data_IF_900387528350
#
_entry.id   IF_900387528350
#
_cell.length_a   1.000
_cell.length_b   1.000
_cell.length_c   1.000
_cell.angle_alpha   90.00
_cell.angle_beta   90.00
_cell.angle_gamma   90.00
#
_symmetry.space_group_name_H-M   'P 1'
#
loop_
_entity.id
_entity.type
_entity.pdbx_description
1 polymer ?
#
# COMPACT_ATOMS: atom_id res chain seq x y z
N UNK A 1 -3.85 26.92 -13.95
CA UNK A 1 -3.44 25.82 -14.41
C UNK A 1 -3.99 24.10 -13.56
N UNK A 2 -3.86 23.27 -13.93
CA UNK A 2 -4.71 22.28 -14.02
C UNK A 2 -3.47 21.17 -13.27
N UNK A 3 -2.77 21.68 -13.10
CA UNK A 3 -1.13 21.09 -12.49
C UNK A 3 -1.52 20.60 -10.80
N UNK A 4 -2.36 21.63 -10.31
CA UNK A 4 -2.01 21.40 -8.75
C UNK A 4 -3.42 21.39 -8.33
N UNK A 5 -4.29 20.43 -9.20
CA UNK A 5 -5.69 19.72 -8.79
C UNK A 5 -5.94 18.93 -7.40
N UNK A 6 -4.40 18.35 -6.71
CA UNK A 6 -4.23 17.91 -5.76
C UNK A 6 -3.33 18.19 -4.85
N UNK A 7 -3.77 18.57 -3.53
CA UNK A 7 -3.22 19.34 -2.21
C UNK A 7 -2.14 18.07 -2.14
N UNK A 8 -0.60 18.69 -1.52
CA UNK A 8 0.07 17.30 -1.27
C UNK A 8 -0.44 16.60 -0.36
N UNK A 9 0.22 15.04 -0.38
CA UNK A 9 -0.31 14.87 1.03
C UNK A 9 0.98 14.35 1.61
N UNK A 10 1.14 14.06 2.70
CA UNK A 10 1.77 13.79 3.84
C UNK A 10 1.75 12.12 3.66
N UNK A 11 2.57 11.57 3.27
CA UNK A 11 2.32 9.97 3.13
C UNK A 11 2.06 9.00 4.10
N UNK A 12 3.82 9.41 4.86
CA UNK A 12 3.70 8.50 6.43
C UNK A 12 2.51 9.22 6.97
N UNK A 13 1.90 10.01 7.50
CA UNK A 13 1.23 10.43 7.77
C UNK A 13 -0.58 10.18 7.47
N UNK A 14 -0.71 10.03 6.17
CA UNK A 14 -1.94 9.64 5.34
C UNK A 14 -2.15 7.91 5.68
N UNK A 15 -0.90 7.23 5.53
CA UNK A 15 -0.91 5.71 5.97
C UNK A 15 -1.49 5.52 7.62
N UNK A 16 -0.85 6.43 8.39
CA UNK A 16 -1.00 6.16 9.17
C UNK A 16 -2.97 6.29 9.92
N UNK A 17 -3.04 7.14 9.68
CA UNK A 17 -4.52 7.75 9.71
C UNK A 17 -5.10 6.62 8.88
N UNK A 18 -5.17 5.75 7.74
CA UNK A 18 -5.94 4.52 7.45
C UNK A 18 -5.46 3.42 8.40
N UNK A 19 -4.10 3.03 9.00
CA UNK A 19 -4.02 2.31 9.81
C UNK A 19 -4.56 2.52 10.81
N UNK A 20 -5.27 3.37 11.46
CA UNK A 20 -5.68 3.07 12.40
C UNK A 20 -6.94 2.67 12.61
N UNK A 21 -7.88 2.54 11.22
CA UNK A 21 -8.81 1.77 10.79
C UNK A 21 -8.94 0.74 11.02
N UNK A 22 -7.37 0.04 10.67
CA UNK A 22 -7.82 -1.39 10.50
C UNK A 22 -6.77 -2.03 11.79
N UNK A 23 -6.25 -1.10 12.99
CA UNK A 23 -5.57 -1.80 14.14
C UNK A 23 -6.50 -2.38 15.07
N UNK A 24 -8.03 -2.15 14.88
CA UNK A 24 -7.99 -3.68 15.74
C UNK A 24 -8.39 -4.68 15.04
N UNK A 25 -8.87 -5.00 14.11
CA UNK A 25 -8.08 -6.45 13.23
C UNK A 25 -7.35 -6.75 13.15
N UNK A 26 -5.90 -6.06 13.08
CA UNK A 26 -4.63 -6.50 13.24
C UNK A 26 -4.50 -6.82 14.74
N UNK A 27 -4.57 -6.40 15.94
CA UNK A 27 -4.49 -6.72 16.90
C UNK A 27 -5.64 -8.15 17.35
N UNK A 28 -6.48 -8.32 16.75
CA UNK A 28 -7.08 -9.35 16.85
C UNK A 28 -6.40 -10.62 16.70
N UNK A 29 -5.76 -10.15 15.37
CA UNK A 29 -4.75 -11.38 14.55
C UNK A 29 -3.42 -11.36 15.13
N UNK A 30 -3.04 -10.37 16.07
CA UNK A 30 -1.40 -10.02 16.81
C UNK A 30 -0.73 -9.94 15.84
N UNK A 31 -1.56 -8.73 14.96
CA UNK A 31 -0.31 -8.31 13.92
C UNK A 31 0.11 -7.15 13.75
N UNK A 32 1.23 -7.08 13.64
CA UNK A 32 1.92 -5.34 13.82
C UNK A 32 2.23 -5.10 12.01
N UNK A 33 1.80 -3.72 11.70
CA UNK A 33 1.77 -2.94 11.08
C UNK A 33 2.75 -1.88 11.11
N UNK A 34 3.85 -1.94 10.43
CA UNK A 34 4.78 -0.86 10.90
C UNK A 34 5.43 0.21 9.50
N UNK A 35 5.35 0.78 9.79
CA UNK A 35 4.88 2.38 8.61
C UNK A 35 6.48 2.87 8.50
N UNK A 36 7.06 2.72 7.45
CA UNK A 36 8.55 2.65 7.41
C UNK A 36 8.51 3.55 6.31
N UNK A 37 7.22 4.58 5.99
CA UNK A 37 7.21 5.13 4.45
C UNK A 37 7.84 6.67 5.45
N UNK A 38 9.11 7.29 4.49
CA UNK A 38 10.18 8.63 4.66
C UNK A 38 8.47 9.74 4.65
N UNK A 39 8.95 10.57 6.54
CA UNK A 39 8.10 11.37 6.75
C UNK A 39 7.96 12.17 5.98
N UNK A 40 9.60 12.88 5.15
CA UNK A 40 9.10 14.26 4.18
C UNK A 40 8.72 13.53 3.05
N UNK A 41 8.09 12.15 2.79
CA UNK A 41 7.75 12.19 1.19
C UNK A 41 6.39 12.73 1.09
N UNK A 42 6.24 13.28 0.09
CA UNK A 42 5.38 14.27 -0.50
C UNK A 42 4.32 13.54 -1.27
N UNK A 43 3.21 13.22 -1.35
CA UNK A 43 2.30 12.81 -2.47
C UNK A 43 1.29 13.68 -3.28
N UNK A 44 1.22 14.30 -4.58
CA UNK A 44 -0.20 14.89 -5.23
C UNK A 44 -0.54 14.08 -6.24
N UNK A 45 -1.88 13.50 -5.62
CA UNK A 45 -2.21 12.81 -6.08
C UNK A 45 -4.15 12.58 -5.31
N UNK A 46 -5.10 11.76 -5.93
CA UNK A 46 -6.38 11.72 -5.66
C UNK A 46 -6.25 10.94 -4.46
N UNK A 47 -6.82 11.58 -3.41
CA UNK A 47 -6.65 11.02 -1.87
C UNK A 47 -7.65 10.08 -1.44
N UNK A 48 -8.82 10.22 -2.45
CA UNK A 48 -9.74 9.07 -2.14
C UNK A 48 -9.55 7.92 -2.98
N UNK A 49 -8.84 7.90 -4.11
CA UNK A 49 -8.32 6.47 -4.79
C UNK A 49 -7.05 6.34 -4.11
N UNK A 50 -6.59 6.78 -3.75
CA UNK A 50 -5.18 6.56 -2.57
C UNK A 50 -5.22 5.59 -2.14
N UNK A 51 -6.22 6.24 -0.69
CA UNK A 51 -6.93 5.97 0.31
C UNK A 51 -7.83 4.25 0.26
N UNK A 52 -8.84 4.29 -0.94
CA UNK A 52 -8.97 3.00 -1.75
C UNK A 52 -8.30 2.10 -1.75
N UNK A 53 -6.53 2.48 -2.55
CA UNK A 53 -6.27 1.57 -3.16
C UNK A 53 -5.21 1.08 -1.71
N UNK A 54 -5.02 1.83 -0.75
CA UNK A 54 -3.75 1.33 0.68
C UNK A 54 -4.95 0.69 1.38
N UNK A 55 -5.95 0.97 1.50
CA UNK A 55 -6.88 0.74 2.53
C UNK A 55 -6.96 -0.98 1.72
N UNK A 56 -7.15 -1.57 0.47
CA UNK A 56 -7.45 -2.66 0.62
C UNK A 56 -6.13 -3.14 0.62
N UNK A 57 -5.01 -3.10 -0.18
CA UNK A 57 -3.64 -3.62 0.35
C UNK A 57 -2.84 -3.94 1.90
N UNK A 58 -3.56 -3.01 2.61
CA UNK A 58 -3.43 -2.98 3.93
C UNK A 58 -4.21 -4.43 4.86
N UNK A 59 -5.76 -4.04 4.24
CA UNK A 59 -6.89 -5.01 5.15
C UNK A 59 -6.39 -6.58 4.60
N UNK A 60 -6.06 -6.71 3.27
CA UNK A 60 -5.96 -8.15 2.95
C UNK A 60 -4.61 -8.66 3.97
N UNK A 61 -3.42 -7.20 4.16
CA UNK A 61 -2.37 -8.00 4.31
C UNK A 61 -2.73 -8.49 5.89
N UNK A 62 -3.47 -7.69 6.38
CA UNK A 62 -3.88 -7.87 7.78
C UNK A 62 -4.74 -9.35 7.72
N UNK A 63 -5.65 -9.94 7.12
CA UNK A 63 -6.55 -10.76 6.65
C UNK A 63 -5.75 -12.20 6.43
N UNK A 64 -4.67 -11.91 6.05
CA UNK A 64 -4.02 -13.03 5.34
C UNK A 64 -2.59 -13.31 6.59
N UNK A 65 -2.53 -12.50 7.66
CA UNK A 65 -1.30 -12.82 8.32
C UNK A 65 -1.47 -12.64 9.85
N UNK A 66 -0.95 -13.46 10.38
CA UNK A 66 -1.37 -13.56 11.53
C UNK A 66 0.38 -13.92 12.78
N UNK A 67 0.40 -13.44 13.84
CA UNK A 67 1.28 -13.31 15.18
C UNK A 67 2.58 -12.87 13.88
N UNK A 68 2.63 -11.87 12.84
CA UNK A 68 3.42 -11.57 11.90
C UNK A 68 3.75 -9.61 11.81
N UNK A 69 4.74 -9.65 10.94
CA UNK A 69 4.88 -8.02 10.71
C UNK A 69 4.55 -7.62 9.35
N UNK A 70 3.74 -6.48 9.18
CA UNK A 70 3.72 -5.81 7.67
C UNK A 70 4.42 -4.46 7.85
N UNK A 71 5.28 -4.68 6.63
CA UNK A 71 6.08 -3.32 6.50
C UNK A 71 5.61 -2.90 5.14
N UNK A 72 5.21 -1.59 5.58
CA UNK A 72 4.97 -0.40 4.67
C UNK A 72 5.82 0.25 4.50
N UNK A 73 6.70 1.12 3.34
CA UNK A 73 7.72 0.84 2.92
C UNK A 73 7.61 1.88 1.25
N UNK A 74 8.23 3.18 1.23
CA UNK A 74 8.79 3.73 -0.16
C UNK A 74 9.79 4.02 -0.14
N UNK A 75 9.52 4.26 -1.47
CA UNK A 75 11.11 4.43 -2.47
C UNK A 75 10.99 5.80 -3.51
N UNK A 76 11.60 6.04 -3.80
CA UNK A 76 11.61 7.31 -5.08
C UNK A 76 12.87 6.75 -6.15
N UNK A 77 12.44 7.24 -7.07
CA UNK A 77 13.15 7.25 -8.17
C UNK A 77 13.13 7.80 -9.26
N UNK A 78 13.90 8.95 -9.17
CA UNK A 78 13.69 9.95 -10.23
C UNK A 78 12.14 10.78 -10.03
N UNK A 79 10.84 10.70 -10.51
CA UNK A 79 9.58 10.98 -10.54
C UNK A 79 8.92 10.46 -10.61
N UNK A 80 9.33 8.91 -10.02
CA UNK A 80 8.32 7.65 -9.72
C UNK A 80 8.53 7.68 -8.02
N UNK A 81 7.41 7.43 -7.50
CA UNK A 81 6.88 6.86 -6.02
C UNK A 81 6.47 5.52 -5.98
N UNK A 82 7.33 4.37 -5.56
CA UNK A 82 6.63 3.32 -4.88
C UNK A 82 6.50 2.80 -3.68
N UNK A 83 5.20 2.94 -3.29
CA UNK A 83 4.48 2.60 -2.23
C UNK A 83 4.69 0.72 -2.10
N UNK A 84 5.29 0.22 -1.05
CA UNK A 84 5.31 -1.02 -1.03
C UNK A 84 4.90 -2.01 0.32
N UNK A 85 3.53 -2.91 0.38
CA UNK A 85 3.17 -3.51 1.48
C UNK A 85 4.12 -4.54 1.56
N UNK A 86 4.57 -5.19 2.41
CA UNK A 86 5.24 -6.17 2.27
C UNK A 86 4.56 -7.35 3.98
N UNK A 87 4.36 -8.38 3.72
CA UNK A 87 4.07 -9.26 4.48
C UNK A 87 4.91 -11.11 4.60
N UNK A 88 4.89 -12.24 5.44
CA UNK A 88 5.01 -13.39 5.24
C UNK A 88 3.89 -14.05 4.86
N UNK A 89 3.71 -14.65 4.10
CA UNK A 89 2.45 -15.83 3.85
C UNK A 89 2.06 -15.75 2.37
N UNK A 90 2.06 -16.85 1.55
CA UNK A 90 1.71 -16.96 0.31
C UNK A 90 -0.25 -16.66 0.36
N UNK A 91 -0.88 -16.32 1.62
CA UNK A 91 -2.50 -16.15 1.24
C UNK A 91 -2.34 -14.80 0.80
N UNK A 92 -1.81 -13.57 1.06
CA UNK A 92 -1.80 -12.55 0.91
C UNK A 92 -1.90 -12.72 -1.11
N UNK A 93 -1.18 -13.53 -1.54
CA UNK A 93 -0.90 -12.88 -2.97
C UNK A 93 -1.40 -13.49 -3.55
N UNK A 94 -2.66 -15.02 -2.83
CA UNK A 94 -3.52 -15.55 -3.55
C UNK A 94 -4.74 -14.93 -3.38
N UNK A 95 -5.20 -14.22 -2.36
CA UNK A 95 -5.95 -13.25 -1.43
C UNK A 95 -6.31 -12.27 -3.21
N UNK A 96 -4.92 -11.34 -3.60
CA UNK A 96 -5.03 -10.64 -4.25
C UNK A 96 -5.66 -11.25 -5.29
N UNK A 97 -4.74 -11.98 -5.83
CA UNK A 97 -5.19 -12.63 -7.31
C UNK A 97 -6.97 -12.41 -7.55
N UNK A 98 -7.63 -12.78 -6.65
CA UNK A 98 -8.82 -13.20 -7.06
C UNK A 98 -9.55 -11.71 -7.08
N UNK A 99 -9.81 -10.57 -6.16
CA UNK A 99 -9.91 -9.09 -6.02
C UNK A 99 -8.95 -8.09 -6.61
N UNK A 100 -8.31 -8.41 -7.56
CA UNK A 100 -6.98 -7.46 -7.76
C UNK A 100 -7.59 -6.22 -8.49
N UNK A 101 -8.46 -6.77 -9.43
CA UNK A 101 -8.84 -6.40 -10.53
C UNK A 101 -9.17 -4.93 -10.32
N UNK A 102 -9.99 -4.70 -9.02
CA UNK A 102 -10.76 -3.20 -8.77
C UNK A 102 -9.83 -2.16 -8.29
N UNK A 103 -8.38 -2.89 -7.45
CA UNK A 103 -7.51 -2.07 -7.10
C UNK A 103 -6.37 -2.01 -8.07
N UNK A 104 -6.29 -2.68 -9.16
CA UNK A 104 -5.32 -2.16 -10.36
C UNK A 104 -5.93 -0.98 -11.13
N UNK A 105 -7.42 -1.12 -11.19
CA UNK A 105 -8.06 -0.54 -12.36
C UNK A 105 -8.32 1.24 -11.48
N UNK A 106 -8.65 1.36 -10.08
CA UNK A 106 -7.90 2.25 -8.94
C UNK A 106 -6.01 3.24 -9.63
N UNK A 107 -5.63 2.06 -9.29
CA UNK A 107 -4.06 2.63 -10.01
C UNK A 107 -3.80 3.11 -11.11
N UNK A 108 -4.42 2.54 -12.02
CA UNK A 108 -4.46 2.78 -13.63
C UNK A 108 -5.53 4.39 -13.43
N UNK A 109 -6.04 4.82 -12.97
CA UNK A 109 -7.20 5.87 -12.69
C UNK A 109 -6.17 7.35 -12.26
N UNK A 110 -5.17 6.80 -11.18
CA UNK A 110 -3.83 7.36 -10.98
C UNK A 110 -2.75 7.88 -11.64
N UNK A 111 -2.75 6.77 -12.56
CA UNK A 111 -2.05 7.21 -13.78
C UNK A 111 -0.45 6.26 -13.38
N UNK A 112 -0.77 5.45 -12.24
CA UNK A 112 0.12 4.18 -11.80
C UNK A 112 -0.69 2.93 -12.13
N UNK A 113 0.72 2.17 -11.42
CA UNK A 113 0.48 0.45 -11.79
C UNK A 113 0.88 -0.18 -10.66
N UNK A 114 0.01 -1.69 -10.26
CA UNK A 114 0.78 -2.24 -9.17
C UNK A 114 0.94 -3.86 -9.61
N UNK A 115 2.50 -3.96 -8.75
CA UNK A 115 2.97 -5.29 -9.29
C UNK A 115 2.62 -6.10 -7.98
N UNK A 116 2.61 -7.40 -7.97
CA UNK A 116 2.55 -8.58 -6.73
C UNK A 116 4.01 -9.29 -7.29
N UNK A 117 5.05 -9.59 -6.22
CA UNK A 117 5.77 -10.84 -5.96
C UNK A 117 5.75 -11.11 -4.91
N UNK A 118 6.25 -12.33 -4.96
CA UNK A 118 6.12 -13.11 -4.07
C UNK A 118 7.65 -14.28 -4.21
N UNK A 119 8.19 -14.32 -3.20
CA UNK A 119 10.05 -14.49 -2.85
C UNK A 119 9.44 -16.00 -1.96
N UNK A 120 9.72 -16.91 -2.79
CA UNK A 120 9.54 -18.37 -2.37
C UNK A 120 11.09 -18.45 -1.22
N UNK A 121 11.89 -18.45 -1.37
CA UNK A 121 13.06 -18.26 -0.20
C UNK A 121 12.81 -17.70 0.91
N UNK A 122 11.90 -16.76 1.08
CA UNK A 122 11.29 -15.99 2.48
C UNK A 122 10.09 -15.93 2.76
N UNK A 123 8.78 -16.45 1.34
CA UNK A 123 7.99 -16.77 1.77
C UNK A 123 6.95 -15.37 2.27
N UNK A 124 7.26 -14.26 1.09
CA UNK A 124 7.50 -12.80 1.29
C UNK A 124 6.78 -12.59 0.29
N UNK A 125 5.50 -11.65 0.35
CA UNK A 125 4.60 -11.43 -0.90
C UNK A 125 4.74 -9.90 -0.45
N UNK A 126 5.21 -9.16 -1.54
CA UNK A 126 5.43 -7.71 -1.83
C UNK A 126 4.15 -7.09 -2.94
N UNK A 127 3.12 -6.43 -2.63
CA UNK A 127 2.69 -5.62 -3.48
C UNK A 127 3.15 -4.04 -3.15
N UNK A 128 3.64 -3.74 -4.28
CA UNK A 128 4.25 -2.48 -5.21
C UNK A 128 3.45 -1.31 -6.00
N UNK A 129 2.74 -0.14 -5.35
CA UNK A 129 2.06 0.43 -6.01
C UNK A 129 3.02 2.01 -6.74
N UNK A 130 3.60 2.20 -7.75
CA UNK A 130 4.02 2.93 -8.23
C UNK A 130 3.21 3.66 -9.24
N UNK A 131 3.70 4.89 -8.61
CA UNK A 131 3.01 5.93 -9.07
C UNK A 131 4.31 7.54 -9.81
N UNK A 132 3.82 7.78 -10.97
CA UNK A 132 4.51 8.81 -12.20
C UNK A 132 4.35 10.04 -11.19
N UNK A 133 4.98 10.86 -11.11
CA UNK A 133 4.61 12.55 -11.21
C UNK A 133 4.04 12.71 -12.61
N UNK A 134 3.34 13.51 -12.49
CA UNK A 134 2.46 14.14 -13.79
C UNK A 134 3.17 15.08 -14.76
#
# INVERSE_FOLDING_TARGET
MATDLYTPILLHRFVDELMAGILPRAVSRKTIIINQIDRDLELGTDENLLAFILWNLLDRAVASTQNECIHVESSRDGDATMIRVRNAGVYFYRTLANNFRQVQHAAEKLGGTISVDYAEATCCTTVALTLRAA
#
